data_IF_303775457499
#
_entry.id   IF_303775457499
#
_cell.length_a   1.000
_cell.length_b   1.000
_cell.length_c   1.000
_cell.angle_alpha   90.00
_cell.angle_beta   90.00
_cell.angle_gamma   90.00
#
_symmetry.space_group_name_H-M   'P 1'
#
loop_
_entity.id
_entity.type
_entity.pdbx_description
1 polymer ?
#
# COMPACT_ATOMS: atom_id res chain seq x y z
N UNK A 1 -7.79 0.66 -9.72
CA UNK A 1 -7.14 -0.05 -8.35
C UNK A 1 -5.69 -0.04 -8.65
N UNK A 2 -5.13 0.28 -8.09
CA UNK A 2 -3.25 -0.09 -8.36
C UNK A 2 -2.77 -0.68 -6.68
N UNK A 3 -1.25 -1.32 -6.90
CA UNK A 3 -1.35 -2.04 -6.60
C UNK A 3 0.47 -1.80 -5.89
N UNK A 4 1.09 -2.25 -5.22
CA UNK A 4 2.93 -1.84 -5.13
C UNK A 4 3.58 -2.18 -6.38
N UNK A 5 3.63 -2.65 -7.11
CA UNK A 5 4.08 -2.29 -8.82
C UNK A 5 4.06 -1.36 -9.42
N UNK A 6 3.31 -0.51 -8.82
CA UNK A 6 3.25 0.98 -9.26
C UNK A 6 4.31 1.80 -8.74
N UNK A 7 4.37 1.84 -7.72
CA UNK A 7 5.87 2.08 -6.90
C UNK A 7 7.21 1.71 -6.80
N UNK A 8 6.98 0.04 -7.55
CA UNK A 8 8.14 -0.30 -7.47
C UNK A 8 9.70 -0.02 -8.35
N UNK A 9 9.30 0.71 -9.65
CA UNK A 9 10.28 1.26 -10.57
C UNK A 9 10.81 2.89 -10.43
N UNK A 10 10.08 3.44 -9.16
CA UNK A 10 10.59 4.92 -8.72
C UNK A 10 12.06 5.26 -8.65
N UNK A 11 12.55 5.81 -8.79
CA UNK A 11 14.00 6.17 -8.58
C UNK A 11 14.17 7.24 -7.80
N UNK A 12 15.08 6.47 -6.80
CA UNK A 12 15.41 7.86 -5.92
C UNK A 12 16.16 8.69 -6.28
N UNK A 13 15.48 9.83 -5.70
CA UNK A 13 15.99 11.17 -5.68
C UNK A 13 17.66 11.72 -4.71
N UNK A 14 17.49 10.41 -3.95
CA UNK A 14 18.23 10.35 -2.49
C UNK A 14 19.61 9.85 -2.91
N UNK A 15 20.70 10.16 -2.78
CA UNK A 15 21.93 9.00 -3.23
C UNK A 15 22.04 7.81 -2.21
N UNK A 16 22.27 6.69 -2.71
CA UNK A 16 22.34 5.53 -1.95
C UNK A 16 20.84 4.44 -1.43
N UNK A 17 19.98 5.51 -1.73
CA UNK A 17 18.22 4.71 -1.07
C UNK A 17 18.09 3.73 -2.01
N UNK A 18 17.71 2.98 -1.53
CA UNK A 18 17.12 1.70 -1.99
C UNK A 18 15.96 1.39 -2.77
N UNK A 19 15.54 1.22 -3.92
CA UNK A 19 14.42 0.91 -4.07
C UNK A 19 12.79 0.34 -2.81
N UNK A 20 11.90 0.73 -3.32
CA UNK A 20 10.62 1.00 -2.69
C UNK A 20 10.48 -0.76 -2.34
N UNK A 21 10.46 -1.52 -1.24
CA UNK A 21 10.31 -2.56 -0.81
C UNK A 21 8.89 -3.70 -1.57
N UNK A 22 8.99 -4.80 -2.37
CA UNK A 22 7.67 -5.51 -2.42
C UNK A 22 7.09 -6.39 -1.59
N UNK A 23 6.28 -7.26 -1.07
CA UNK A 23 6.27 -8.10 -0.64
C UNK A 23 6.97 -9.10 -0.10
N UNK A 24 7.81 -9.69 -1.59
CA UNK A 24 8.99 -10.25 -0.96
C UNK A 24 9.69 -9.90 -0.79
N UNK A 25 10.52 -9.11 -0.48
CA UNK A 25 11.31 -7.75 -0.06
C UNK A 25 11.18 -7.88 1.28
N UNK A 26 9.66 -7.66 1.77
CA UNK A 26 9.33 -7.43 3.22
C UNK A 26 9.55 -8.93 3.80
N UNK A 27 9.21 -10.04 2.73
CA UNK A 27 8.85 -11.36 3.58
C UNK A 27 10.27 -11.40 4.52
N UNK A 28 11.93 -11.58 3.18
CA UNK A 28 13.12 -11.63 3.57
C UNK A 28 13.24 -10.77 4.79
N UNK A 29 12.70 -9.58 4.98
CA UNK A 29 13.18 -8.62 6.35
C UNK A 29 12.50 -9.29 6.90
N UNK A 30 11.10 -9.64 7.07
CA UNK A 30 10.50 -10.25 8.78
C UNK A 30 11.37 -11.47 8.63
N UNK A 31 11.75 -12.12 7.65
CA UNK A 31 12.35 -13.35 7.99
C UNK A 31 13.50 -13.40 8.54
N UNK A 32 14.37 -12.58 8.75
CA UNK A 32 15.61 -12.09 8.90
C UNK A 32 15.65 -11.41 10.41
N UNK A 33 14.52 -10.53 10.57
CA UNK A 33 14.51 -9.64 12.04
C UNK A 33 13.51 -10.86 12.77
N UNK A 34 12.87 -12.27 12.68
CA UNK A 34 12.83 -13.28 13.64
C UNK A 34 13.82 -13.88 13.97
N UNK A 35 14.33 -14.57 12.76
CA UNK A 35 14.89 -15.77 13.18
C UNK A 35 16.50 -15.26 13.21
N UNK A 36 17.15 -14.70 12.41
CA UNK A 36 18.23 -13.99 12.15
C UNK A 36 18.97 -14.12 11.35
N UNK A 37 18.44 -15.10 10.14
CA UNK A 37 19.00 -15.80 9.00
C UNK A 37 17.31 -16.19 7.85
N UNK A 38 17.59 -15.82 6.48
CA UNK A 38 16.39 -15.81 5.40
C UNK A 38 17.06 -17.58 5.01
N UNK A 39 15.80 -18.20 4.78
CA UNK A 39 16.33 -19.68 4.17
C UNK A 39 15.83 -19.21 2.56
N UNK A 40 16.82 -19.12 1.87
CA UNK A 40 16.30 -19.23 0.23
C UNK A 40 15.27 -19.91 -0.02
N UNK A 41 15.37 -21.16 0.65
CA UNK A 41 14.46 -22.06 -0.47
C UNK A 41 12.92 -21.51 0.45
N UNK A 42 12.28 -20.60 0.88
CA UNK A 42 10.86 -20.40 0.93
C UNK A 42 9.85 -20.14 -0.09
N UNK A 43 8.90 -20.75 -0.93
CA UNK A 43 8.44 -20.27 -2.07
C UNK A 43 7.65 -18.96 -1.37
N UNK A 44 7.77 -18.02 -1.28
CA UNK A 44 7.17 -16.62 -0.80
C UNK A 44 6.04 -16.54 -1.32
N UNK A 45 4.46 -17.45 -0.63
CA UNK A 45 3.14 -16.69 -1.20
C UNK A 45 2.43 -16.13 -0.24
N UNK A 46 1.76 -15.52 -0.72
CA UNK A 46 0.90 -14.33 -0.34
C UNK A 46 0.68 -14.82 1.48
N UNK A 47 0.28 -16.43 1.30
CA UNK A 47 -0.07 -16.70 2.83
C UNK A 47 0.76 -16.94 3.58
N UNK A 48 2.02 -17.15 3.09
CA UNK A 48 3.09 -17.84 4.15
C UNK A 48 3.63 -16.61 4.68
N UNK A 49 3.49 -15.23 4.02
CA UNK A 49 3.82 -13.75 4.38
C UNK A 49 2.99 -13.24 5.63
N UNK A 50 1.63 -13.91 5.44
CA UNK A 50 0.76 -13.14 6.23
C UNK A 50 1.16 -13.72 7.68
N UNK A 51 1.23 -15.24 7.80
CA UNK A 51 1.69 -16.04 8.99
C UNK A 51 2.90 -15.32 9.98
N UNK A 52 4.06 -15.28 8.70
CA UNK A 52 5.17 -14.83 9.22
C UNK A 52 4.55 -13.69 10.06
N UNK A 53 4.20 -12.17 9.01
CA UNK A 53 3.87 -11.16 10.10
C UNK A 53 2.77 -11.28 11.11
N UNK A 54 2.33 -12.14 10.88
CA UNK A 54 0.92 -12.57 12.28
C UNK A 54 2.08 -12.97 13.19
N UNK A 55 3.18 -14.08 13.09
CA UNK A 55 3.95 -14.50 14.03
C UNK A 55 4.72 -13.39 14.21
N UNK A 56 5.41 -12.22 13.57
CA UNK A 56 6.45 -11.27 13.97
C UNK A 56 5.22 -10.23 15.23
N UNK A 57 3.87 -10.18 15.21
CA UNK A 57 3.18 -9.20 15.55
C UNK A 57 3.25 -9.88 17.23
N UNK A 58 2.58 -11.20 17.31
CA UNK A 58 2.91 -11.88 18.62
C UNK A 58 3.67 -11.60 19.21
N UNK A 59 5.17 -12.13 18.32
CA UNK A 59 6.59 -11.93 19.51
C UNK A 59 6.96 -10.20 19.65
N UNK A 60 6.64 -9.70 18.91
CA UNK A 60 7.43 -8.14 19.64
C UNK A 60 5.87 -7.35 19.59
N UNK A 61 4.97 -7.38 19.35
CA UNK A 61 3.59 -6.66 19.50
C UNK A 61 3.52 -5.87 18.19
N UNK A 62 2.34 -5.03 18.45
CA UNK A 62 1.63 -4.30 17.20
C UNK A 62 2.06 -3.09 16.87
N UNK A 63 3.12 -2.31 17.97
CA UNK A 63 4.05 -0.82 17.74
C UNK A 63 5.18 -1.61 17.33
N UNK A 64 5.67 -2.56 17.43
CA UNK A 64 7.32 -2.70 16.74
C UNK A 64 6.87 -3.26 15.15
N UNK A 65 5.64 -3.68 15.18
CA UNK A 65 5.83 -4.40 13.47
C UNK A 65 5.49 -2.72 13.04
N UNK A 66 4.76 -1.50 13.73
CA UNK A 66 4.39 -0.64 12.84
C UNK A 66 5.38 0.31 12.47
N UNK A 67 6.38 0.12 13.31
CA UNK A 67 7.82 0.56 13.43
C UNK A 67 8.57 -0.20 12.23
N UNK A 68 8.53 -1.46 12.26
CA UNK A 68 9.07 -2.13 11.17
C UNK A 68 8.79 -1.53 10.25
N UNK A 69 7.57 -1.51 9.54
CA UNK A 69 7.13 -1.85 7.88
C UNK A 69 7.17 0.07 7.77
N UNK A 70 7.44 1.49 8.84
CA UNK A 70 7.35 2.58 8.48
C UNK A 70 9.17 2.73 8.35
N UNK A 71 10.04 1.73 9.30
CA UNK A 71 11.50 1.42 8.99
C UNK A 71 11.99 1.13 7.48
N UNK A 72 10.84 0.22 6.84
CA UNK A 72 11.58 -0.29 5.86
C UNK A 72 11.32 0.17 4.58
N UNK A 73 9.95 1.41 4.78
CA UNK A 73 9.41 2.42 3.57
C UNK A 73 10.18 3.81 3.66
N UNK A 74 11.29 4.13 3.25
CA UNK A 74 11.29 5.41 3.28
C UNK A 74 10.69 6.33 1.80
N UNK A 75 9.14 6.51 1.76
CA UNK A 75 8.88 7.58 0.85
C UNK A 75 9.74 8.58 0.70
N UNK A 76 9.80 9.48 1.67
CA UNK A 76 10.11 10.80 1.44
C UNK A 76 11.61 10.45 0.18
N UNK A 77 12.20 9.44 0.66
CA UNK A 77 13.65 9.18 -0.37
C UNK A 77 13.10 9.54 -2.35
N UNK A 78 11.87 9.46 -2.91
CA UNK A 78 11.42 9.34 -4.11
C UNK A 78 10.60 10.43 -4.08
N UNK A 79 10.12 10.48 -5.60
CA UNK A 79 9.20 11.30 -6.15
C UNK A 79 8.42 10.55 -7.10
N UNK A 80 7.17 11.00 -7.14
CA UNK A 80 6.38 10.42 -8.03
C UNK A 80 7.04 10.17 -9.42
N UNK A 81 6.81 8.89 -10.30
CA UNK A 81 7.71 8.72 -11.73
C UNK A 81 6.38 9.66 -12.51
N UNK A 82 6.67 9.65 -13.84
CA UNK A 82 6.10 10.34 -14.57
C UNK A 82 4.89 9.35 -14.66
N UNK A 83 4.55 7.99 -14.48
CA UNK A 83 3.83 6.82 -14.79
C UNK A 83 2.99 7.61 -13.69
N UNK A 84 3.05 7.85 -12.35
CA UNK A 84 2.22 8.67 -11.52
C UNK A 84 1.49 9.50 -12.41
N UNK A 85 1.93 10.36 -12.80
CA UNK A 85 1.12 11.69 -13.37
C UNK A 85 0.66 11.14 -14.25
N UNK A 86 1.25 10.75 -15.37
CA UNK A 86 0.32 9.75 -16.69
C UNK A 86 -0.92 8.80 -15.97
N UNK A 87 -0.85 8.66 -15.06
CA UNK A 87 -2.10 7.47 -14.48
C UNK A 87 -3.30 8.42 -13.74
N UNK A 88 -2.72 9.39 -13.23
CA UNK A 88 -3.38 10.58 -12.70
C UNK A 88 -3.98 11.59 -13.94
N UNK A 89 -3.57 12.23 -14.98
CA UNK A 89 -4.16 12.77 -15.98
C UNK A 89 -5.16 12.14 -16.61
N UNK A 90 -5.85 10.40 -16.45
CA UNK A 90 -7.04 10.03 -16.55
C UNK A 90 -8.12 10.05 -15.99
N UNK A 91 -9.25 10.54 -16.21
CA UNK A 91 -10.66 11.22 -15.69
C UNK A 91 -11.37 9.79 -15.10
N UNK A 92 -10.23 9.62 -13.51
CA UNK A 92 -11.04 8.23 -12.41
C UNK A 92 -11.32 9.12 -12.00
N UNK A 93 -12.81 8.76 -11.43
CA UNK A 93 -13.79 8.80 -10.17
C UNK A 93 -12.96 8.45 -9.06
N UNK A 94 -12.62 7.32 -8.95
CA UNK A 94 -11.99 6.80 -7.84
C UNK A 94 -10.87 5.72 -7.76
N UNK A 95 -9.87 6.30 -7.38
CA UNK A 95 -8.33 5.91 -7.35
C UNK A 95 -8.09 4.96 -6.29
N UNK A 96 -8.23 3.56 -5.90
CA UNK A 96 -7.99 3.05 -5.02
C UNK A 96 -6.77 2.18 -4.84
N UNK A 97 -5.78 2.22 -3.74
CA UNK A 97 -4.67 1.83 -3.80
C UNK A 97 -4.67 0.98 -2.59
N UNK A 98 -3.92 -0.18 -2.40
CA UNK A 98 -3.26 -0.55 -1.53
C UNK A 98 -1.79 -0.48 -0.65
N UNK A 99 -1.25 0.36 -1.47
CA UNK A 99 0.07 0.85 -1.15
C UNK A 99 0.44 1.85 0.09
N UNK A 100 1.00 1.74 0.82
CA UNK A 100 1.30 2.63 2.01
C UNK A 100 2.29 3.82 1.97
N UNK A 101 2.67 3.96 0.76
CA UNK A 101 3.48 5.33 0.18
C UNK A 101 2.77 6.43 -0.36
N UNK A 102 3.49 7.71 -0.08
CA UNK A 102 2.67 8.88 -0.62
C UNK A 102 3.02 8.99 -1.67
N UNK A 103 3.13 8.61 -3.01
CA UNK A 103 3.65 8.95 -4.39
C UNK A 103 2.40 8.91 -5.04
N UNK A 104 1.23 8.45 -4.86
CA UNK A 104 0.19 9.34 -5.89
C UNK A 104 -0.82 10.27 -5.19
N UNK A 105 -0.64 10.98 -3.82
CA UNK A 105 -0.73 11.62 -2.81
C UNK A 105 0.44 12.89 -3.43
N UNK A 106 1.58 12.49 -3.18
CA UNK A 106 2.53 13.54 -4.06
C UNK A 106 2.07 14.34 -5.45
N UNK A 107 1.60 13.60 -5.99
CA UNK A 107 1.31 13.67 -7.97
C UNK A 107 0.49 14.59 -7.93
N UNK A 108 1.15 15.17 -8.70
CA UNK A 108 0.16 16.93 -9.00
C UNK A 108 -0.07 16.65 -10.62
N UNK A 109 -1.49 16.95 -10.92
CA UNK A 109 -1.72 16.84 -12.37
C UNK A 109 -2.47 17.82 -12.64
N UNK A 110 -2.12 18.55 -13.85
CA UNK A 110 -3.15 19.88 -14.06
C UNK A 110 -4.28 20.25 -14.26
N UNK A 111 -5.14 20.96 -13.50
CA UNK A 111 -6.76 20.89 -13.48
C UNK A 111 -7.17 20.04 -12.92
N UNK A 112 -6.26 19.05 -12.37
CA UNK A 112 -7.14 17.62 -11.42
C UNK A 112 -6.79 17.83 -9.96
N UNK A 113 -8.00 17.52 -9.16
CA UNK A 113 -6.98 17.99 -7.33
C UNK A 113 -8.24 16.63 -7.42
N UNK A 114 -7.28 15.13 -6.92
CA UNK A 114 -7.80 14.32 -6.10
C UNK A 114 -8.19 14.42 -5.11
N UNK A 115 -9.32 14.25 -3.96
CA UNK A 115 -9.64 13.92 -2.58
C UNK A 115 -8.88 13.29 -1.86
N UNK A 116 -7.93 12.81 -0.85
CA UNK A 116 -7.49 12.08 0.18
C UNK A 116 -8.64 11.36 0.89
N UNK A 117 -8.40 9.85 0.82
CA UNK A 117 -8.95 9.49 1.66
C UNK A 117 -8.42 7.89 2.41
N UNK A 118 -7.83 8.40 3.82
CA UNK A 118 -6.78 7.28 4.48
C UNK A 118 -7.73 6.45 5.23
N UNK A 119 -9.00 7.25 5.93
CA UNK A 119 -9.77 6.88 6.87
C UNK A 119 -11.01 6.32 6.45
N UNK A 120 -11.59 5.35 7.38
CA UNK A 120 -13.92 5.49 7.03
C UNK A 120 -14.44 6.92 7.20
N UNK A 121 -13.73 7.54 8.24
CA UNK A 121 -14.48 8.67 8.38
C UNK A 121 -14.33 9.88 7.10
N UNK A 122 -13.13 10.21 6.54
CA UNK A 122 -13.05 10.74 5.47
C UNK A 122 -13.61 10.49 4.54
N UNK A 123 -14.15 9.46 4.42
CA UNK A 123 -15.06 9.03 2.78
C UNK A 123 -16.17 10.01 2.57
N UNK A 124 -17.19 10.53 4.16
CA UNK A 124 -18.04 11.03 4.04
C UNK A 124 -17.52 12.83 3.56
N UNK A 125 -16.13 13.10 3.99
CA UNK A 125 -16.12 14.28 3.55
C UNK A 125 -15.27 14.51 2.27
N UNK A 126 -15.35 13.69 1.03
CA UNK A 126 -14.85 13.77 0.34
C UNK A 126 -15.47 13.83 -0.82
N UNK A 127 -14.69 14.55 -1.93
CA UNK A 127 -15.61 14.86 -3.07
C UNK A 127 -14.84 14.02 -4.19
N UNK A 128 -15.48 13.77 -5.06
CA UNK A 128 -14.33 13.14 -6.48
C UNK A 128 -13.98 13.76 -6.98
N UNK A 129 -12.65 14.15 -7.95
CA UNK A 129 -12.19 12.76 -7.75
C UNK A 129 -11.35 12.36 -6.26
N UNK A 130 -11.27 11.16 -6.20
CA UNK A 130 -10.63 10.33 -4.85
C UNK A 130 -9.56 9.41 -5.03
N UNK A 131 -8.22 9.59 -3.96
CA UNK A 131 -7.29 8.64 -4.17
C UNK A 131 -7.77 7.61 -2.63
N UNK A 132 -8.09 6.80 -2.72
CA UNK A 132 -8.66 5.83 -1.47
C UNK A 132 -7.93 5.01 -0.85
N UNK A 133 -6.90 4.95 0.00
CA UNK A 133 -5.97 4.06 1.10
C UNK A 133 -6.79 3.17 1.41
N UNK A 134 -6.51 1.88 1.50
CA UNK A 134 -7.38 0.66 1.52
C UNK A 134 -7.07 -0.31 2.96
N UNK A 135 -5.51 -0.09 2.55
CA UNK A 135 -4.92 -0.82 3.72
C UNK A 135 -3.96 0.00 4.57
N UNK A 136 -4.31 1.32 4.66
CA UNK A 136 -3.72 2.64 5.65
C UNK A 136 -2.18 3.13 4.55
N UNK A 137 -1.59 4.35 5.53
CA UNK A 137 -0.88 5.38 4.42
C UNK A 137 0.24 5.66 5.68
N UNK A 138 1.40 5.84 4.72
CA UNK A 138 2.19 6.19 6.04
C UNK A 138 1.96 7.94 5.94
N UNK A 139 2.51 8.45 7.21
CA UNK A 139 3.79 7.78 8.43
C UNK A 139 2.93 7.23 9.34
N UNK A 140 1.37 7.13 8.53
CA UNK A 140 0.28 7.05 10.50
C UNK A 140 -0.58 5.31 9.58
N UNK A 141 -0.95 4.56 10.35
CA UNK A 141 -1.39 3.52 10.46
C UNK A 141 -3.01 4.03 10.40
N UNK A 142 -3.98 2.76 10.83
CA UNK A 142 -3.64 1.10 10.64
C UNK A 142 -3.30 0.42 9.88
N UNK A 143 -2.37 -0.14 9.66
CA UNK A 143 -1.67 -0.75 8.63
C UNK A 143 -2.13 -2.20 8.30
N UNK A 144 -2.59 -2.63 7.24
CA UNK A 144 -3.68 -3.93 6.99
C UNK A 144 -2.41 -4.82 6.62
N UNK A 145 -1.41 -5.72 7.56
CA UNK A 145 -0.05 -6.37 7.18
C UNK A 145 0.04 -7.76 7.59
N UNK A 146 -1.21 -8.33 8.74
CA UNK A 146 -1.24 -9.51 9.42
C UNK A 146 -2.14 -10.18 8.62
N UNK A 147 -2.35 -11.71 8.77
CA UNK A 147 -3.17 -12.69 8.92
C UNK A 147 -4.61 -11.79 9.08
N UNK A 148 -4.73 -11.81 10.64
CA UNK A 148 -5.34 -11.60 11.37
C UNK A 148 -6.17 -10.19 10.92
N UNK A 149 -4.88 -8.97 10.74
CA UNK A 149 -5.51 -7.88 9.73
C UNK A 149 -6.60 -8.05 8.83
N UNK A 150 -6.22 -9.32 7.74
CA UNK A 150 -7.09 -9.53 6.48
C UNK A 150 -7.84 -9.93 6.80
N UNK A 151 -8.30 -11.39 7.83
CA UNK A 151 -9.35 -12.06 8.32
C UNK A 151 -10.39 -11.12 8.75
N UNK A 152 -10.47 -9.94 9.65
CA UNK A 152 -11.01 -9.04 10.37
C UNK A 152 -11.60 -7.70 9.18
N UNK A 153 -11.22 -7.76 8.43
CA UNK A 153 -10.74 -6.62 7.57
C UNK A 153 -12.02 -6.37 7.00
N UNK A 154 -13.17 -7.17 6.19
CA UNK A 154 -14.43 -6.97 5.69
C UNK A 154 -15.20 -6.34 6.71
N UNK A 155 -14.86 -6.43 8.22
CA UNK A 155 -16.19 -6.42 9.29
C UNK A 155 -15.82 -4.94 9.72
N UNK A 156 -14.33 -4.71 9.93
CA UNK A 156 -13.88 -3.98 10.64
C UNK A 156 -13.52 -2.49 9.48
N UNK A 157 -13.41 -2.72 7.98
CA UNK A 157 -13.17 -1.98 6.79
C UNK A 157 -14.44 -1.79 6.05
N UNK A 158 -15.62 -2.00 6.62
CA UNK A 158 -16.52 -2.46 5.75
C UNK A 158 -17.20 -1.39 4.83
N UNK A 159 -17.76 -0.43 5.02
CA UNK A 159 -17.85 0.51 4.52
C UNK A 159 -16.97 1.00 3.32
N UNK A 160 -15.18 0.78 3.76
CA UNK A 160 -14.14 1.06 2.53
C UNK A 160 -14.61 -0.45 1.12
N UNK A 161 -14.84 -1.69 1.81
CA UNK A 161 -15.26 -2.75 1.46
C UNK A 161 -16.69 -2.37 0.53
N UNK A 162 -17.30 -1.93 0.98
CA UNK A 162 -18.86 -1.72 0.49
C UNK A 162 -18.40 -0.57 -1.31
N UNK A 163 -17.58 0.34 -0.32
CA UNK A 163 -17.45 1.43 -1.47
C UNK A 163 -16.83 1.00 -2.97
N UNK A 164 -15.68 -0.22 -2.73
CA UNK A 164 -15.25 -0.89 -3.66
C UNK A 164 -16.08 -1.85 -4.48
N UNK A 165 -17.04 -2.55 -3.72
CA UNK A 165 -18.07 -3.17 -4.64
C UNK A 165 -19.06 -2.89 -5.21
N UNK A 166 -19.55 -1.48 -4.82
CA UNK A 166 -20.40 -0.62 -4.74
C UNK A 166 -19.80 0.04 -6.64
N UNK A 167 -18.46 0.25 -6.34
CA UNK A 167 -17.56 0.97 -7.80
C UNK A 167 -17.57 0.05 -8.87
N UNK A 168 -17.75 -1.01 -9.05
CA UNK A 168 -17.16 -2.56 -9.62
C UNK A 168 -18.60 -2.67 -10.09
N UNK A 169 -19.70 -2.65 -9.62
CA UNK A 169 -21.32 -2.73 -9.68
C UNK A 169 -21.61 -1.35 -10.89
N UNK A 170 -21.32 -0.11 -10.38
CA UNK A 170 -21.56 1.15 -11.31
C UNK A 170 -20.63 1.50 -11.98
N UNK A 171 -18.91 1.03 -12.54
CA UNK A 171 -18.82 1.55 -13.05
C UNK A 171 -17.66 0.62 -13.76
N UNK A 172 -16.78 0.41 -14.84
CA UNK A 172 -15.58 -0.41 -15.10
C UNK A 172 -13.88 -0.01 -14.31
N UNK A 173 -13.81 -1.18 -13.84
CA UNK A 173 -13.06 -1.04 -12.82
C UNK A 173 -11.34 -1.41 -13.80
N UNK A 174 -10.58 -0.37 -13.81
CA UNK A 174 -9.34 -1.14 -14.11
C UNK A 174 -8.55 -1.61 -12.92
N UNK A 175 -7.72 -2.56 -13.41
CA UNK A 175 -6.57 -2.92 -12.41
C UNK A 175 -4.97 -2.96 -12.98
N UNK A 176 -4.34 -2.86 -12.49
CA UNK A 176 -2.69 -2.33 -12.03
C UNK A 176 -1.64 -3.08 -11.00
N UNK A 177 -1.11 -4.23 -10.85
CA UNK A 177 -0.55 -4.62 -10.11
C UNK A 177 0.43 -5.22 -10.82
N UNK A 178 0.93 -4.94 -11.84
CA UNK A 178 2.05 -5.32 -12.52
C UNK A 178 3.47 -4.74 -12.60
N UNK A 179 4.82 -5.19 -12.04
CA UNK A 179 5.76 -4.55 -12.64
C UNK A 179 6.08 -4.25 -14.13
N UNK A 180 5.84 -3.15 -14.68
CA UNK A 180 6.32 -3.03 -15.61
C UNK A 180 8.02 -3.28 -15.88
N UNK A 181 8.34 -3.91 -16.29
CA UNK A 181 9.69 -3.87 -16.71
C UNK A 181 10.48 -3.46 -17.77
#
# INVERSE_FOLDING_TARGET
MVGAGLSANVEPHVSGSKRLPLWKDLHKMLEKALYGNVEDNLTSSADSFLKLAQEFRDYHGAVKLDEFIKSQIDTEAFDPSDYHKELLEIEWADVFTTNYDDLLERTRVFNRHYSLVKTVQEIASSSRPRIVKLHGSLPSGPFVFTEEDYRIYPKRFAPFVNMVLQTIVETTMWLDWFLRR
#
